data_IF_302737044319
#
_entry.id   IF_302737044319
#
_cell.length_a   1.000
_cell.length_b   1.000
_cell.length_c   1.000
_cell.angle_alpha   90.00
_cell.angle_beta   90.00
_cell.angle_gamma   90.00
#
_symmetry.space_group_name_H-M   'P 1'
#
loop_
_entity.id
_entity.type
_entity.pdbx_description
1 polymer ?
#
# COMPACT_ATOMS: atom_id res chain seq x y z
N UNK A 1 20.67 -1.65 14.50
CA UNK A 1 20.65 -2.39 13.54
C UNK A 1 20.50 -1.89 12.54
N UNK A 2 20.71 -1.98 11.04
CA UNK A 2 19.58 -1.55 9.80
C UNK A 2 18.67 -2.13 9.54
N UNK A 3 17.69 -2.51 9.87
CA UNK A 3 16.53 -3.33 8.98
C UNK A 3 16.37 -3.20 7.81
N UNK A 4 16.58 -3.71 6.81
CA UNK A 4 16.17 -3.28 5.08
C UNK A 4 14.38 -3.02 4.94
N UNK A 5 14.36 -2.20 4.32
CA UNK A 5 12.53 -1.60 3.76
C UNK A 5 12.51 -3.00 3.21
N UNK A 6 11.30 -2.91 3.41
CA UNK A 6 9.92 -4.45 3.21
C UNK A 6 8.81 -3.78 2.54
N UNK A 7 8.51 -4.42 1.11
CA UNK A 7 7.15 -4.03 0.31
C UNK A 7 6.18 -3.49 1.68
N UNK A 8 6.07 -4.56 2.92
CA UNK A 8 4.79 -4.06 3.77
C UNK A 8 5.58 -3.18 4.45
N UNK A 9 6.33 -2.21 4.78
CA UNK A 9 6.44 -1.02 5.53
C UNK A 9 6.01 0.03 4.09
N UNK A 10 6.29 0.10 2.60
CA UNK A 10 5.70 1.23 2.04
C UNK A 10 4.42 0.90 2.10
N UNK A 11 3.39 -0.08 1.90
CA UNK A 11 2.28 -0.35 1.92
C UNK A 11 1.61 0.23 3.19
N UNK A 12 1.86 -0.09 4.47
CA UNK A 12 1.50 0.11 5.64
C UNK A 12 1.72 1.49 5.29
N UNK A 13 3.08 2.74 5.41
CA UNK A 13 3.09 4.11 5.07
C UNK A 13 1.86 4.37 4.28
N UNK A 14 1.66 3.99 2.88
CA UNK A 14 0.87 4.33 1.99
C UNK A 14 -0.85 4.13 2.95
N UNK A 15 -1.24 2.58 2.93
CA UNK A 15 -2.45 2.53 3.43
C UNK A 15 -2.61 3.64 4.98
N UNK A 16 -1.92 3.79 5.72
CA UNK A 16 -2.20 4.81 6.76
C UNK A 16 -2.42 6.74 6.13
N UNK A 17 -1.66 6.77 5.24
CA UNK A 17 -2.27 7.98 4.63
C UNK A 17 -3.39 7.89 4.51
N UNK A 18 -3.54 7.16 2.98
CA UNK A 18 -5.23 6.61 2.81
C UNK A 18 -5.90 6.71 3.79
N UNK A 19 -5.67 6.26 4.75
CA UNK A 19 -6.68 6.27 6.17
C UNK A 19 -6.98 7.67 7.15
N UNK A 20 -5.59 8.26 6.94
CA UNK A 20 -5.97 9.62 7.29
C UNK A 20 -6.58 10.68 6.61
N UNK A 21 -6.99 10.20 4.72
CA UNK A 21 -7.90 11.46 4.15
C UNK A 21 -8.74 10.56 4.16
N UNK A 22 -9.74 10.27 5.15
CA UNK A 22 -10.70 9.52 5.54
C UNK A 22 -11.79 8.59 4.70
N UNK A 23 -10.35 7.77 3.88
CA UNK A 23 -10.89 6.69 3.26
C UNK A 23 -10.69 5.88 4.00
N UNK A 24 -12.24 5.23 4.55
CA UNK A 24 -12.53 4.01 5.05
C UNK A 24 -12.21 2.18 4.48
N UNK A 25 -11.76 2.72 2.87
CA UNK A 25 -12.31 1.56 1.84
C UNK A 25 -11.32 1.77 1.00
N UNK A 26 -10.26 0.55 0.45
CA UNK A 26 -10.04 0.77 -0.43
C UNK A 26 -9.39 -0.11 -1.88
N UNK A 27 -10.30 -0.53 -2.99
CA UNK A 27 -10.50 -1.77 -4.11
C UNK A 27 -9.41 -2.73 -3.83
N UNK A 28 -10.39 -4.33 -3.14
CA UNK A 28 -9.66 -5.15 -3.27
C UNK A 28 -9.60 -6.04 -4.55
N UNK A 29 -10.41 -6.03 -5.34
CA UNK A 29 -9.82 -6.19 -6.87
C UNK A 29 -7.82 -6.09 -7.19
N UNK A 30 -8.09 -7.70 -7.67
CA UNK A 30 -5.89 -8.00 -7.70
C UNK A 30 -5.78 -7.15 -8.86
N UNK A 31 -6.52 -7.17 -9.59
CA UNK A 31 -6.24 -6.55 -11.23
C UNK A 31 -6.01 -4.60 -10.83
N UNK A 32 -7.31 -4.60 -10.51
CA UNK A 32 -6.92 -2.85 -10.15
C UNK A 32 -5.76 -2.40 -9.48
N UNK A 33 -5.77 -2.91 -8.23
CA UNK A 33 -4.23 -3.22 -7.33
C UNK A 33 -2.94 -2.88 -8.12
N UNK A 34 -3.14 -4.12 -9.02
CA UNK A 34 -1.78 -4.33 -8.97
C UNK A 34 -1.18 -3.08 -10.17
N UNK A 35 -2.05 -2.97 -11.76
CA UNK A 35 -2.43 -1.75 -12.36
C UNK A 35 -1.83 -0.98 -11.78
N UNK A 36 -2.07 -0.27 -10.50
CA UNK A 36 -2.20 1.61 -10.03
C UNK A 36 -1.05 1.20 -9.50
N UNK A 37 -0.31 0.03 -8.48
CA UNK A 37 0.85 0.05 -8.02
C UNK A 37 2.16 -0.01 -8.96
N UNK A 38 1.68 -0.61 -10.09
CA UNK A 38 2.52 -0.32 -11.30
C UNK A 38 2.78 1.09 -11.68
N UNK A 39 1.90 1.56 -11.61
CA UNK A 39 1.41 3.07 -12.14
C UNK A 39 2.22 4.03 -11.26
N UNK A 40 1.74 3.71 -10.05
CA UNK A 40 3.34 4.21 -8.94
C UNK A 40 4.57 4.10 -8.98
N UNK A 41 5.08 2.57 -9.26
CA UNK A 41 6.50 2.45 -9.55
C UNK A 41 6.80 3.12 -10.28
N UNK A 42 6.11 3.12 -12.04
CA UNK A 42 6.87 3.92 -12.94
C UNK A 42 6.87 5.42 -12.30
N UNK A 43 6.41 5.85 -11.58
CA UNK A 43 6.28 7.43 -11.24
C UNK A 43 7.10 8.02 -9.76
N UNK A 44 7.29 6.85 -8.80
CA UNK A 44 8.17 6.82 -7.78
C UNK A 44 8.87 5.43 -7.76
N UNK A 45 10.01 5.41 -8.60
CA UNK A 45 10.65 3.94 -8.85
C UNK A 45 11.26 3.71 -7.54
N UNK A 46 12.18 4.91 -6.55
CA UNK A 46 12.54 5.19 -5.73
C UNK A 46 12.00 4.90 -4.26
N UNK A 47 11.08 5.09 -3.86
CA UNK A 47 9.59 4.32 -2.76
C UNK A 47 9.71 3.17 -3.29
N UNK A 48 8.79 2.77 -4.75
CA UNK A 48 8.91 1.38 -5.17
C UNK A 48 9.69 0.54 -5.33
N UNK A 49 10.85 0.76 -5.19
CA UNK A 49 12.26 -0.34 -5.03
C UNK A 49 12.08 -1.37 -5.04
N UNK A 50 11.53 -2.10 -3.46
CA UNK A 50 11.13 -2.80 -3.10
C UNK A 50 9.91 -4.07 -3.68
N UNK A 51 9.47 -3.33 -4.65
CA UNK A 51 8.25 -4.21 -5.61
C UNK A 51 8.82 -4.59 -6.56
N UNK A 52 8.91 -5.84 -7.64
CA UNK A 52 9.13 -5.95 -8.57
C UNK A 52 7.93 -6.24 -9.34
N UNK A 53 7.98 -6.12 -10.54
CA UNK A 53 6.63 -6.64 -11.09
C UNK A 53 7.34 -7.06 -12.50
N UNK A 54 6.38 -8.06 -13.03
CA UNK A 54 6.96 -9.12 -14.24
C UNK A 54 5.14 -8.79 -15.00
N UNK A 55 5.64 -8.28 -16.15
CA UNK A 55 4.50 -7.66 -16.98
C UNK A 55 4.01 -9.53 -17.58
N UNK A 56 2.78 -9.83 -17.30
CA UNK A 56 1.92 -10.75 -17.51
C UNK A 56 1.01 -10.76 -18.45
N UNK A 57 0.67 -11.36 -19.32
CA UNK A 57 -0.47 -10.98 -20.92
C UNK A 57 -1.80 -10.48 -20.45
N UNK A 58 -2.34 -10.63 -19.07
CA UNK A 58 -3.24 -9.57 -18.58
C UNK A 58 -3.33 -7.87 -18.02
N UNK A 59 -2.37 -8.35 -17.24
CA UNK A 59 -1.77 -6.74 -16.29
C UNK A 59 -0.29 -7.23 -15.65
N UNK A 60 0.58 -6.10 -14.76
CA UNK A 60 1.92 -6.70 -14.40
C UNK A 60 1.43 -6.86 -12.93
N UNK A 61 2.39 -7.64 -12.36
CA UNK A 61 1.91 -8.51 -10.99
C UNK A 61 3.06 -8.46 -10.30
N UNK A 62 2.92 -7.94 -9.09
CA UNK A 62 4.55 -8.19 -7.94
C UNK A 62 3.57 -9.35 -7.31
N UNK A 63 4.22 -10.31 -6.73
CA UNK A 63 4.48 -11.05 -5.33
C UNK A 63 4.43 -10.74 -4.40
N UNK A 64 5.34 -9.36 -4.15
CA UNK A 64 5.78 -8.56 -3.14
C UNK A 64 4.39 -7.63 -2.51
N UNK A 65 3.87 -7.06 -3.18
CA UNK A 65 2.84 -6.94 -3.12
C UNK A 65 1.41 -7.61 -2.90
N UNK A 66 1.50 -8.91 -3.37
CA UNK A 66 0.55 -9.57 -3.23
C UNK A 66 0.60 -10.37 -1.51
N UNK A 67 2.04 -10.78 -1.14
CA UNK A 67 2.65 -11.30 -0.01
C UNK A 67 2.13 -9.83 0.93
N UNK A 68 2.81 -8.63 0.80
CA UNK A 68 2.66 -7.45 1.95
C UNK A 68 1.23 -7.47 2.21
N UNK A 69 0.26 -7.73 1.28
CA UNK A 69 -1.76 -7.54 1.96
C UNK A 69 -2.32 -8.97 2.37
N UNK A 70 -1.41 -9.75 2.18
CA UNK A 70 -1.75 -11.15 2.93
C UNK A 70 -1.21 -10.98 4.66
N UNK A 71 -0.30 -10.33 4.52
CA UNK A 71 0.59 -10.25 5.90
C UNK A 71 -0.03 -8.89 6.59
N UNK A 72 -0.63 -7.88 6.00
CA UNK A 72 -1.04 -6.78 6.57
C UNK A 72 -2.75 -7.23 7.24
N UNK A 73 -3.82 -8.48 6.30
CA UNK A 73 -4.57 -9.01 6.58
C UNK A 73 -4.18 -10.19 7.56
N UNK A 74 -3.93 -10.37 7.78
CA UNK A 74 -3.33 -11.79 9.23
C UNK A 74 -2.62 -10.89 10.16
N UNK A 75 -2.19 -9.50 10.16
CA UNK A 75 -2.09 -9.08 11.24
C UNK A 75 -2.64 -8.07 11.60
N UNK A 76 -4.35 -8.29 11.11
CA UNK A 76 -5.53 -7.43 11.16
C UNK A 76 -4.82 -5.93 11.35
N UNK A 77 -4.42 -5.61 10.33
CA UNK A 77 -4.10 -3.73 10.58
C UNK A 77 -4.53 -3.45 8.78
N UNK A 78 -5.31 -4.23 7.94
CA UNK A 78 -6.92 -4.29 6.98
C UNK A 78 -7.78 -5.90 7.36
N UNK A 79 -8.63 -5.49 6.98
CA UNK A 79 -9.45 -6.71 6.65
C UNK A 79 -10.40 -6.68 5.10
N UNK A 80 -10.09 -7.38 4.75
CA UNK A 80 -10.90 -8.26 3.51
C UNK A 80 -12.74 -7.98 3.33
N UNK A 81 -13.10 -7.20 2.95
CA UNK A 81 -14.39 -7.12 2.19
C UNK A 81 -15.01 -8.37 1.37
N UNK A 82 -15.54 -9.35 1.44
CA UNK A 82 -15.63 -10.16 -0.11
C UNK A 82 -16.90 -9.87 -0.64
N UNK A 83 -17.78 -8.87 -0.40
CA UNK A 83 -19.01 -8.84 -0.59
C UNK A 83 -18.30 -8.14 -1.91
N UNK A 84 -19.36 -7.77 -3.41
CA UNK A 84 -19.57 -6.81 -4.41
C UNK A 84 -19.84 -5.80 -4.42
N UNK A 85 -19.10 -4.36 -4.17
CA UNK A 85 -17.60 -4.54 -4.73
C UNK A 85 -16.18 -4.79 -3.38
N UNK A 86 -15.15 -5.84 -4.12
CA UNK A 86 -14.80 -6.63 -2.96
C UNK A 86 -13.76 -4.83 -2.54
N UNK A 87 -13.25 -5.14 -1.41
CA UNK A 87 -12.88 -3.11 -1.00
C UNK A 87 -11.93 -4.28 0.92
N UNK A 88 -10.78 -3.72 1.13
CA UNK A 88 -9.70 -3.33 2.03
C UNK A 88 -10.56 -2.64 3.04
N UNK A 89 -11.00 -2.71 4.34
CA UNK A 89 -10.79 -1.95 5.44
C UNK A 89 -9.89 -1.94 6.10
N UNK A 90 -9.22 -0.34 6.00
CA UNK A 90 -8.10 0.15 7.52
C UNK A 90 -8.59 0.16 8.56
N UNK A 91 -8.03 -1.13 9.70
CA UNK A 91 -8.16 -1.09 11.10
C UNK A 91 -6.88 -0.08 11.55
N UNK A 92 -7.80 0.31 13.07
CA UNK A 92 -7.30 0.96 13.89
C UNK A 92 -5.68 0.54 14.63
N UNK A 93 -5.19 -0.60 14.26
CA UNK A 93 -4.14 -0.94 14.64
C UNK A 93 -3.07 -0.50 13.32
N UNK A 94 -3.30 -0.21 12.29
CA UNK A 94 -2.42 0.38 11.19
C UNK A 94 -2.00 1.58 11.25
N UNK A 95 -2.20 2.57 12.12
CA UNK A 95 -1.81 3.47 12.96
C UNK A 95 -0.76 3.09 13.84
N UNK A 96 -0.28 2.70 14.62
CA UNK A 96 0.32 1.61 15.32
C UNK A 96 0.99 1.39 14.86
N UNK A 97 1.16 0.72 13.99
CA UNK A 97 2.12 -0.66 13.03
C UNK A 97 2.84 0.24 12.25
N UNK A 98 2.70 1.59 11.60
CA UNK A 98 3.30 2.41 10.93
C UNK A 98 4.56 3.27 12.14
N UNK A 99 3.68 3.83 13.24
CA UNK A 99 4.89 4.60 14.24
C UNK A 99 5.01 3.98 15.04
N UNK A 100 5.32 2.86 15.55
CA UNK A 100 6.30 1.87 15.90
C UNK A 100 7.03 0.82 14.91
N UNK A 101 6.86 0.64 14.02
CA UNK A 101 7.83 0.13 12.95
C UNK A 101 8.64 0.88 11.76
N UNK A 102 7.14 0.95 10.81
CA UNK A 102 7.93 1.38 9.38
C UNK A 102 8.04 2.91 9.00
N UNK A 103 7.49 3.74 10.20
CA UNK A 103 7.82 5.05 9.65
C UNK A 103 9.38 5.14 9.94
N UNK A 104 10.13 4.38 11.14
CA UNK A 104 11.64 4.86 11.33
C UNK A 104 12.43 4.43 10.09
N UNK A 105 12.00 2.89 9.09
CA UNK A 105 12.58 2.09 8.44
C UNK A 105 12.46 3.02 7.16
N UNK A 106 11.07 3.51 7.35
CA UNK A 106 10.90 4.44 5.47
C UNK A 106 11.78 6.01 5.88
N UNK A 107 12.36 6.53 7.40
CA UNK A 107 12.94 7.85 7.56
C UNK A 107 14.62 7.40 7.00
N UNK A 108 14.46 6.31 7.27
CA UNK A 108 16.65 6.02 7.34
C UNK A 108 16.74 5.30 5.61
N UNK A 109 15.36 5.37 4.89
CA UNK A 109 15.87 5.14 3.50
C UNK A 109 15.51 6.44 2.83
N UNK A 110 15.04 7.56 3.47
CA UNK A 110 14.97 9.10 3.05
C UNK A 110 13.94 9.07 2.21
N UNK A 111 12.53 8.07 2.83
CA UNK A 111 10.96 8.44 2.61
C UNK A 111 10.36 8.92 3.61
N UNK A 112 10.16 10.29 3.51
CA UNK A 112 9.05 10.94 4.02
C UNK A 112 7.83 10.85 4.30
N UNK A 113 6.92 11.40 4.95
CA UNK A 113 5.18 11.71 5.20
C UNK A 113 5.16 12.16 3.54
N UNK A 114 5.37 13.40 3.16
CA UNK A 114 4.61 13.76 2.03
C UNK A 114 4.56 13.55 1.04
N UNK A 115 5.83 12.44 0.81
CA UNK A 115 5.88 11.47 -0.67
C UNK A 115 5.06 10.29 -0.68
N UNK A 116 4.47 9.80 0.45
CA UNK A 116 4.11 8.44 0.91
C UNK A 116 2.08 9.29 0.65
N UNK A 117 2.34 10.67 1.21
CA UNK A 117 0.95 11.36 1.47
C UNK A 117 0.39 11.75 -0.55
N UNK A 118 1.27 12.16 -1.00
CA UNK A 118 1.24 12.39 -2.25
C UNK A 118 1.04 11.08 -3.57
N UNK A 119 1.72 10.00 -3.03
CA UNK A 119 1.48 8.29 -3.08
C UNK A 119 -0.16 8.02 -3.00
N UNK A 120 -0.29 8.40 -1.85
CA UNK A 120 -2.01 7.70 -1.06
C UNK A 120 -3.10 8.53 -2.15
N UNK A 121 -2.98 9.85 -1.94
CA UNK A 121 -3.53 10.58 -2.87
C UNK A 121 -3.55 10.62 -3.94
N UNK A 122 -3.03 9.95 -5.14
CA UNK A 122 -2.95 8.93 -6.81
C UNK A 122 -3.69 7.91 -6.69
N UNK A 123 -3.36 7.38 -5.51
CA UNK A 123 -4.11 5.38 -5.41
C UNK A 123 -5.36 5.95 -4.97
N UNK A 124 -6.09 6.70 -4.20
CA UNK A 124 -7.74 6.86 -3.78
C UNK A 124 -8.22 7.52 -5.07
N UNK A 125 -7.77 8.35 -6.09
CA UNK A 125 -8.23 8.61 -7.22
C UNK A 125 -9.02 7.57 -8.38
N UNK A 126 -8.21 6.63 -7.97
CA UNK A 126 -8.50 5.36 -8.49
C UNK A 126 -9.31 4.12 -8.25
N UNK A 127 -8.69 4.18 -6.38
CA UNK A 127 -9.11 2.48 -5.92
C UNK A 127 -10.11 2.79 -5.14
N UNK A 128 -9.93 4.06 -4.63
CA UNK A 128 -11.20 4.27 -3.01
C UNK A 128 -12.59 4.64 -3.47
N UNK A 129 -13.15 4.25 -4.88
CA UNK A 129 -14.41 4.69 -5.52
C UNK A 129 -14.81 5.91 -5.37
N UNK A 130 -15.11 6.80 -6.03
CA UNK A 130 -15.80 8.89 -5.68
C UNK A 130 -16.84 8.33 -4.82
N UNK A 131 -16.70 9.12 -4.04
CA UNK A 131 -17.64 9.71 -2.85
C UNK A 131 -18.28 10.03 -3.23
#
# INVERSE_FOLDING_TARGET
>A
MFMPMAAEDVVVGIFRQIKQHNKAKLTADRETLHKIFYDIKIKYPEIMSVFTFREREQFPESSQLDQALSNLDAAGLISRQNFTPRYYSFEDPLERSYNKFSKKILSDAGIYEEQLDRIAAQIELVACGKA
#
